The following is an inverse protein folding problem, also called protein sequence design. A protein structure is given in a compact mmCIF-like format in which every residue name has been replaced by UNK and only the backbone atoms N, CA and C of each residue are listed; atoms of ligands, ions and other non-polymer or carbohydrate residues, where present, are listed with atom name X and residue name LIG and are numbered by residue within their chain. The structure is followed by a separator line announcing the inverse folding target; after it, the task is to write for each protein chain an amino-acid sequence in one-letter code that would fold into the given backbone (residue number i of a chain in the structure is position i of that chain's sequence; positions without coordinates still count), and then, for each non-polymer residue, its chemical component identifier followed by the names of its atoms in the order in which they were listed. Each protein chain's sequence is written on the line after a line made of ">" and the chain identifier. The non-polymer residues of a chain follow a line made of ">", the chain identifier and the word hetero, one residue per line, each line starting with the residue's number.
data_IF_673548008716
#
_entry.id   IF_673548008716
#
_cell.length_a   1.000
_cell.length_b   1.000
_cell.length_c   1.000
_cell.angle_alpha   90.00
_cell.angle_beta   90.00
_cell.angle_gamma   90.00
#
_symmetry.space_group_name_H-M   'P 1'
#
loop_
_entity.id
_entity.type
_entity.pdbx_description
1 polymer ?
#
# COMPACT_ATOMS: atom_id res chain seq x y z
N UNK A 1 -11.74 10.52 18.55
CA UNK A 1 -11.89 11.13 17.18
C UNK A 1 -10.45 10.44 16.58
N UNK A 2 -10.60 9.35 16.40
CA UNK A 2 -9.31 8.66 15.86
C UNK A 2 -9.09 9.27 14.43
N UNK A 3 -7.73 9.83 14.52
CA UNK A 3 -7.61 10.35 13.14
C UNK A 3 -6.05 9.13 12.18
N UNK A 4 -6.91 8.16 12.12
CA UNK A 4 -6.28 6.92 11.68
C UNK A 4 -7.93 6.43 10.72
N UNK A 5 -7.16 6.76 9.04
CA UNK A 5 -8.07 6.02 7.93
C UNK A 5 -8.20 4.73 8.25
N UNK A 6 -9.16 3.86 7.57
CA UNK A 6 -9.70 2.34 7.64
C UNK A 6 -8.85 1.51 6.83
N UNK A 7 -8.30 0.59 6.53
CA UNK A 7 -7.69 -0.09 5.35
C UNK A 7 -8.75 0.04 4.51
N UNK A 8 -10.12 -0.24 4.62
CA UNK A 8 -10.74 0.38 3.33
C UNK A 8 -10.37 1.54 2.48
N UNK A 9 -10.43 2.62 3.15
CA UNK A 9 -10.32 4.06 3.38
C UNK A 9 -8.95 4.27 2.66
N UNK A 10 -8.30 3.67 2.99
CA UNK A 10 -6.85 3.56 2.76
C UNK A 10 -7.08 3.32 0.62
N UNK A 11 -7.38 1.92 0.68
CA UNK A 11 -7.80 1.40 -0.66
C UNK A 11 -8.48 2.03 -1.59
N UNK A 12 -9.92 2.88 -0.78
CA UNK A 12 -10.29 3.58 -1.97
C UNK A 12 -9.52 4.50 -2.26
N UNK A 13 -9.08 5.21 -1.20
CA UNK A 13 -8.40 6.78 -1.55
C UNK A 13 -7.44 6.21 -2.33
N UNK A 14 -6.37 5.32 -2.50
CA UNK A 14 -5.39 4.83 -3.62
C UNK A 14 -6.23 4.29 -4.92
N UNK A 15 -7.12 3.61 -4.58
CA UNK A 15 -8.16 3.76 -6.25
C UNK A 15 -8.19 4.56 -6.83
N UNK A 16 -8.93 5.42 -5.82
CA UNK A 16 -9.62 6.62 -6.56
C UNK A 16 -8.04 7.20 -6.98
N UNK A 17 -7.30 7.67 -6.61
CA UNK A 17 -6.05 8.29 -7.18
C UNK A 17 -5.21 7.75 -8.27
N UNK A 18 -4.72 6.18 -8.25
CA UNK A 18 -4.76 5.51 -9.06
C UNK A 18 -5.43 5.59 -10.57
N UNK A 19 -6.93 5.60 -10.55
CA UNK A 19 -7.59 5.63 -11.60
C UNK A 19 -7.44 6.95 -11.89
N UNK A 20 -7.31 7.83 -11.64
CA UNK A 20 -7.23 9.20 -11.81
C UNK A 20 -6.28 9.71 -12.64
N UNK A 21 -4.87 9.03 -12.68
CA UNK A 21 -3.78 9.30 -13.15
C UNK A 21 -3.93 8.47 -14.49
N UNK A 22 -4.07 6.91 -13.66
CA UNK A 22 -3.87 5.66 -15.26
C UNK A 22 -5.51 6.02 -16.31
N UNK A 23 -6.42 6.51 -15.48
CA UNK A 23 -7.67 6.44 -16.67
C UNK A 23 -8.47 5.53 -16.36
N UNK A 24 -8.21 4.17 -15.49
CA UNK A 24 -8.84 3.17 -15.44
C UNK A 24 -8.07 2.28 -14.15
N UNK A 25 -8.71 1.35 -13.77
CA UNK A 25 -7.82 0.22 -12.63
C UNK A 25 -7.04 -0.45 -13.40
N UNK A 26 -6.94 -0.87 -14.47
CA UNK A 26 -6.33 -1.82 -15.19
C UNK A 26 -5.48 -1.21 -16.26
N UNK A 27 -5.15 0.31 -15.89
CA UNK A 27 -4.13 1.20 -16.26
C UNK A 27 -3.29 0.83 -15.99
N UNK A 28 -1.92 1.88 -16.38
CA UNK A 28 -0.84 1.75 -15.67
C UNK A 28 -0.16 3.29 -15.34
N UNK A 29 0.83 3.05 -14.57
CA UNK A 29 1.16 4.75 -14.43
C UNK A 29 2.79 4.70 -14.06
N UNK A 30 3.88 5.83 -14.30
CA UNK A 30 4.99 5.57 -14.63
C UNK A 30 5.93 5.86 -13.36
N UNK A 31 6.86 5.27 -12.81
CA UNK A 31 7.63 5.01 -12.05
C UNK A 31 7.29 6.89 -11.38
N UNK A 32 7.38 7.97 -12.27
CA UNK A 32 7.78 9.41 -11.54
C UNK A 32 6.27 9.69 -10.64
N UNK A 33 4.85 9.43 -11.67
CA UNK A 33 3.67 9.48 -11.10
C UNK A 33 3.04 8.72 -9.58
N UNK A 34 3.85 7.32 -9.70
CA UNK A 34 4.19 6.65 -8.34
C UNK A 34 4.81 7.33 -7.11
N UNK A 35 5.91 7.97 -7.56
CA UNK A 35 6.88 8.39 -6.53
C UNK A 35 5.85 10.09 -6.12
N UNK A 36 5.34 10.47 -6.99
CA UNK A 36 4.62 11.65 -6.27
C UNK A 36 3.02 11.58 -5.85
N UNK A 37 2.53 10.21 -6.04
CA UNK A 37 1.53 9.51 -5.16
C UNK A 37 1.97 9.56 -3.84
N UNK A 38 3.31 8.79 -4.00
CA UNK A 38 3.15 8.29 -2.49
C UNK A 38 4.27 9.48 -1.74
N UNK A 39 4.59 10.37 -2.30
CA UNK A 39 5.11 11.77 -1.70
C UNK A 39 4.15 12.23 -0.97
N UNK A 40 2.82 12.87 -1.81
CA UNK A 40 1.47 13.17 -1.43
C UNK A 40 0.73 12.10 0.29
N UNK A 41 1.13 10.91 0.33
CA UNK A 41 0.77 10.31 1.13
C UNK A 41 1.36 10.55 2.15
N UNK A 42 2.97 10.36 1.93
CA UNK A 42 3.96 10.52 2.89
C UNK A 42 5.10 11.34 2.50
N UNK A 43 5.39 12.77 3.31
CA UNK A 43 5.89 13.31 2.31
C UNK A 43 7.52 13.11 2.92
N UNK A 44 7.82 12.41 4.09
CA UNK A 44 9.19 12.59 4.50
C UNK A 44 9.66 10.81 4.20
N UNK A 45 8.78 10.32 3.22
CA UNK A 45 9.61 9.10 2.60
C UNK A 45 10.73 9.41 1.72
N UNK A 46 12.19 8.70 2.19
CA UNK A 46 13.23 8.46 1.82
C UNK A 46 13.10 8.52 0.21
N UNK A 47 13.76 8.77 -0.79
CA UNK A 47 14.08 8.99 -2.46
C UNK A 47 14.50 7.13 -2.29
N UNK A 48 15.68 6.78 -1.55
CA UNK A 48 15.92 5.31 -1.65
C UNK A 48 14.92 4.14 -1.11
N UNK A 49 14.00 4.77 -0.33
CA UNK A 49 12.86 3.97 0.21
C UNK A 49 11.63 3.77 -0.87
N UNK A 50 11.46 5.14 -1.42
CA UNK A 50 10.43 4.77 -3.06
C UNK A 50 10.93 4.19 -4.02
N UNK A 51 12.49 4.35 -4.12
CA UNK A 51 12.81 3.85 -5.17
C UNK A 51 12.61 2.35 -4.88
N UNK A 52 13.34 1.96 -3.91
CA UNK A 52 13.34 0.24 -3.39
C UNK A 52 11.97 -0.33 -3.57
N UNK A 53 10.79 0.36 -3.48
CA UNK A 53 9.47 0.03 -3.47
C UNK A 53 8.89 -0.40 -4.90
N UNK A 54 9.36 1.02 -5.81
CA UNK A 54 9.03 0.70 -7.53
C UNK A 54 9.92 -0.18 -8.26
N UNK A 55 11.13 -0.70 -7.59
CA UNK A 55 11.62 -1.72 -8.30
C UNK A 55 10.75 -3.17 -7.66
N UNK A 56 10.37 -3.22 -6.35
CA UNK A 56 10.02 -4.34 -6.29
C UNK A 56 8.74 -4.35 -7.11
N UNK A 57 7.70 -3.26 -7.68
CA UNK A 57 6.32 -3.42 -7.56
C UNK A 57 6.25 -3.50 -9.37
N UNK A 58 7.42 -2.78 -9.79
CA UNK A 58 7.60 -3.02 -11.42
C UNK A 58 8.85 -4.44 -11.62
N UNK A 59 7.66 -5.99 -11.98
CA UNK A 59 8.09 -6.83 -11.97
C UNK A 59 8.65 -7.07 -13.38
N UNK A 60 8.09 -6.32 -14.32
CA UNK A 60 8.48 -6.53 -15.30
C UNK A 60 9.17 -5.76 -16.22
N UNK A 61 9.72 -4.93 -15.44
CA UNK A 61 11.14 -3.91 -15.48
C UNK A 61 11.04 -2.85 -16.45
N UNK A 62 9.72 -2.63 -16.91
CA UNK A 62 8.73 -1.74 -18.06
C UNK A 62 8.85 -0.34 -17.75
N UNK A 63 9.51 -0.02 -15.96
CA UNK A 63 8.81 1.79 -15.71
C UNK A 63 7.64 1.83 -15.75
N UNK A 64 6.57 0.96 -15.99
CA UNK A 64 5.57 1.19 -15.63
C UNK A 64 5.25 0.54 -14.19
N UNK A 65 3.80 0.90 -13.24
CA UNK A 65 3.58 0.46 -12.39
C UNK A 65 1.90 -0.07 -12.24
N UNK A 66 1.33 -1.03 -12.35
CA UNK A 66 -0.08 -1.52 -11.76
C UNK A 66 -0.79 -1.43 -11.00
N UNK A 67 -1.77 -1.25 -10.86
CA UNK A 67 -3.15 -1.00 -9.81
C UNK A 67 -2.10 -1.63 -8.28
N UNK A 68 -2.17 -3.34 -8.13
CA UNK A 68 -1.51 -3.88 -7.27
C UNK A 68 -0.13 -3.58 -7.14
N UNK A 69 0.79 -3.16 -7.88
CA UNK A 69 1.94 -2.46 -7.45
C UNK A 69 2.00 -1.38 -6.92
N UNK A 70 1.09 -0.31 -7.16
CA UNK A 70 0.73 0.76 -6.66
C UNK A 70 0.13 0.92 -4.90
N UNK A 71 -0.94 -0.25 -4.88
CA UNK A 71 -1.33 -0.39 -3.40
C UNK A 71 -0.61 -0.79 -2.73
N UNK A 72 0.29 -1.90 -2.85
CA UNK A 72 1.52 -2.66 -2.19
C UNK A 72 2.11 -1.29 -1.54
N UNK A 73 2.91 -0.49 -2.16
CA UNK A 73 3.52 0.72 -1.67
C UNK A 73 3.36 1.65 -1.17
N UNK A 74 1.91 1.78 -1.34
CA UNK A 74 1.28 2.95 -0.75
C UNK A 74 0.80 2.43 0.69
N UNK A 75 -0.13 1.36 0.61
CA UNK A 75 -0.13 0.76 2.37
C UNK A 75 1.09 0.18 3.13
N UNK A 76 2.26 0.09 2.06
CA UNK A 76 3.74 0.16 3.03
C UNK A 76 4.01 2.04 3.38
N UNK A 77 3.94 2.22 2.95
CA UNK A 77 4.02 4.44 3.63
C UNK A 77 2.92 4.47 4.31
N UNK A 78 2.04 4.22 4.30
CA UNK A 78 0.56 4.05 5.24
C UNK A 78 0.68 3.73 7.00
N UNK A 79 1.56 2.33 6.83
CA UNK A 79 2.16 1.72 7.57
C UNK A 79 3.67 1.78 8.60
N UNK A 80 4.57 2.47 7.76
CA UNK A 80 5.34 2.88 8.06
C UNK A 80 5.19 4.57 9.17
N UNK A 81 4.21 4.59 9.93
CA UNK A 81 4.50 5.91 10.61
C UNK A 81 5.30 5.64 11.59
N UNK A 82 6.77 5.87 10.77
CA UNK A 82 8.18 5.79 11.69
C UNK A 82 7.56 6.85 13.08
N UNK A 83 6.95 6.84 13.92
CA UNK A 83 7.35 7.81 15.40
C UNK A 83 8.69 8.43 15.73
N UNK A 84 8.94 9.59 15.70
CA UNK A 84 10.65 9.78 15.82
C UNK A 84 10.96 9.17 17.22
N UNK A 85 10.09 8.23 18.19
CA UNK A 85 10.28 8.11 19.66
C UNK A 85 9.85 6.53 19.17
N UNK A 86 9.10 6.03 18.44
CA UNK A 86 9.25 4.16 18.62
C UNK A 86 8.52 3.69 19.74
N UNK A 87 7.02 4.31 20.03
CA UNK A 87 6.48 3.76 20.58
C UNK A 87 4.73 3.36 20.75
N UNK A 88 4.51 2.11 20.74
CA UNK A 88 3.33 1.94 20.41
C UNK A 88 2.52 1.41 21.01
N UNK A 89 0.99 1.80 21.19
CA UNK A 89 -0.05 1.39 22.66
C UNK A 89 -0.05 0.06 22.51
N UNK A 90 -0.24 -1.42 23.30
CA UNK A 90 -0.68 -2.51 22.64
C UNK A 90 -1.71 -3.09 22.16
N UNK A 91 -2.42 -2.12 22.42
CA UNK A 91 -3.80 -2.43 21.38
C UNK A 91 -3.40 -2.63 19.74
N UNK A 92 -2.72 -1.37 19.59
CA UNK A 92 -2.29 -0.57 18.21
C UNK A 92 -0.80 -1.40 18.12
N UNK A 93 -0.31 -2.12 18.74
CA UNK A 93 0.92 -2.79 18.35
C UNK A 93 0.23 -4.02 17.32
N UNK A 94 -1.09 -5.23 17.98
CA UNK A 94 -1.48 -5.87 17.44
C UNK A 94 -2.26 -5.65 16.61
N UNK A 95 -2.58 -4.40 16.25
CA UNK A 95 -3.20 -4.22 14.84
C UNK A 95 -2.37 -3.98 13.76
N UNK A 96 -1.57 -3.26 14.58
CA UNK A 96 0.09 -2.94 13.51
C UNK A 96 0.44 -4.07 12.82
N UNK A 97 0.47 -5.53 14.22
CA UNK A 97 1.18 -6.67 13.59
C UNK A 97 0.48 -7.39 12.34
N UNK A 98 -1.34 -7.35 12.95
CA UNK A 98 -1.67 -8.02 11.69
C UNK A 98 -1.96 -7.40 10.57
N UNK A 99 -1.97 -6.04 10.90
CA UNK A 99 -1.43 -5.36 9.49
C UNK A 99 -0.05 -5.46 8.71
N UNK A 100 0.90 -5.79 9.51
CA UNK A 100 2.05 -5.74 8.74
C UNK A 100 1.74 -7.37 8.47
N UNK A 101 1.66 -8.08 8.74
CA UNK A 101 1.51 -9.56 8.07
C UNK A 101 0.47 -9.52 7.10
N UNK A 102 -0.39 -9.13 7.09
CA UNK A 102 -1.70 -8.85 6.08
C UNK A 102 -0.58 -8.23 4.61
N UNK A 103 -0.06 -7.26 4.72
CA UNK A 103 0.84 -6.03 3.55
C UNK A 103 1.93 -7.84 3.16
N UNK A 104 2.44 -8.08 4.26
CA UNK A 104 3.67 -8.90 3.75
C UNK A 104 2.93 -9.97 2.84
N UNK A 105 1.49 -10.93 3.40
CA UNK A 105 0.84 -11.55 2.36
C UNK A 105 0.56 -11.16 1.01
N UNK A 106 0.22 -9.66 1.10
CA UNK A 106 0.31 -9.20 -0.32
C UNK A 106 1.07 -9.40 -1.26
N UNK A 107 2.43 -9.07 -1.00
CA UNK A 107 3.42 -9.12 -1.29
C UNK A 107 4.21 -10.37 -1.70
N UNK A 108 4.10 -11.58 -0.65
CA UNK A 108 4.03 -12.93 -1.29
C UNK A 108 3.19 -13.29 -2.44
N UNK A 109 1.53 -12.85 -2.59
CA UNK A 109 0.85 -13.03 -3.45
C UNK A 109 1.41 -12.58 -4.45
N UNK A 110 1.91 -11.50 -4.60
CA UNK A 110 2.56 -10.46 -5.58
C UNK A 110 3.17 -11.22 -6.74
N UNK A 111 4.44 -11.63 -5.55
CA UNK A 111 5.47 -12.44 -6.11
C UNK A 111 5.01 -13.69 -6.82
N UNK A 112 3.53 -14.73 -6.10
CA UNK A 112 3.23 -15.95 -7.00
C UNK A 112 2.36 -15.24 -8.19
N UNK A 113 2.20 -14.36 -8.38
CA UNK A 113 1.84 -13.77 -9.73
C UNK A 113 0.13 -13.93 -9.54
N UNK A 114 -0.12 -13.86 -7.82
CA UNK A 114 -1.74 -13.99 -7.76
C UNK A 114 -1.97 -12.53 -7.72
N UNK A 115 -3.34 -12.45 -8.75
CA UNK A 115 -4.24 -10.92 -8.65
C UNK A 115 -4.47 -10.78 -7.42
N UNK A 116 -4.39 -9.90 -6.62
CA UNK A 116 -4.25 -9.11 -5.69
C UNK A 116 -6.32 -8.30 -5.15
N UNK A 117 -6.28 -8.03 -6.50
CA UNK A 117 -7.91 -7.03 -6.28
C UNK A 117 -8.79 -8.07 -5.93
N UNK A 118 -8.88 -9.40 -6.20
CA UNK A 118 -9.96 -10.16 -6.25
C UNK A 118 -10.39 -10.44 -4.88
N UNK A 119 -8.98 -10.65 -4.10
CA UNK A 119 -8.40 -11.24 -2.63
C UNK A 119 -8.42 -10.30 -1.77
N UNK A 120 -8.39 -9.44 -1.33
CA UNK A 120 -8.14 -8.43 -0.85
C UNK A 120 -9.06 -8.20 0.37
N UNK A 121 -10.94 -7.92 0.02
CA UNK A 121 -11.70 -8.82 1.16
C UNK A 121 -11.16 -9.85 2.21
N UNK A 122 -11.47 -10.59 1.32
CA UNK A 122 -10.95 -12.05 1.88
C UNK A 122 -9.90 -11.87 2.92
N UNK A 123 -8.75 -11.51 2.61
CA UNK A 123 -7.50 -11.64 3.23
C UNK A 123 -7.79 -10.72 4.53
N UNK A 124 -8.55 -9.30 4.15
CA UNK A 124 -9.14 -8.33 5.14
C UNK A 124 -10.01 -8.99 6.57
N UNK A 125 -10.40 -9.77 6.13
CA UNK A 125 -11.22 -10.79 7.15
C UNK A 125 -10.47 -11.23 8.05
N UNK A 126 -9.66 -12.32 7.46
CA UNK A 126 -8.62 -13.22 7.53
C UNK A 126 -8.09 -12.61 8.63
N UNK A 127 -7.02 -11.69 8.67
CA UNK A 127 -6.16 -10.92 9.54
C UNK A 127 -7.43 -9.77 10.29
N UNK A 128 -8.58 -10.08 10.58
CA UNK A 128 -9.05 -9.15 11.30
C UNK A 128 -8.94 -7.28 11.03
N UNK A 129 -8.98 -7.50 9.46
CA UNK A 129 -8.46 -5.74 9.70
C UNK A 129 -9.83 -5.00 9.80
N UNK A 130 -10.19 -4.08 9.81
CA UNK A 130 -11.33 -3.46 9.69
C UNK A 130 -11.47 -2.69 8.50
N UNK A 131 -12.42 -3.24 7.29
CA UNK A 131 -12.75 -2.54 6.52
C UNK A 131 -14.62 -2.23 6.01
N UNK A 132 -14.55 -1.24 6.71
CA UNK A 132 -15.70 -0.75 5.89
C UNK A 132 -16.39 0.73 5.61
#
# INVERSE_FOLDING_TARGET
>A
MSDFLTLQQKVDLARGDFIRIAGSINGEISWDQCELLIKQYCPNASKTQIDGLLYDADQDGTSTIHFDGFLTAILYFFETKVDQHGSTLPDVEQQQQRLNDFVQKLFEMKTAGIIINDKIEELADQYNIPHQ
#
